data_IF_313370160521
#
_entry.id   IF_313370160521
#
_cell.length_a   1.000
_cell.length_b   1.000
_cell.length_c   1.000
_cell.angle_alpha   90.00
_cell.angle_beta   90.00
_cell.angle_gamma   90.00
#
_symmetry.space_group_name_H-M   'P 1'
#
loop_
_entity.id
_entity.type
_entity.pdbx_description
1 polymer ?
#
# COMPACT_ATOMS: atom_id res chain seq x y z
N UNK A 1 17.07 6.68 11.25
CA UNK A 1 15.38 7.54 11.29
C UNK A 1 15.39 8.67 11.75
N UNK A 2 15.09 9.05 10.16
CA UNK A 2 14.77 11.26 10.59
C UNK A 2 13.72 11.43 11.44
N UNK A 3 13.86 13.08 11.22
CA UNK A 3 12.76 13.77 11.65
C UNK A 3 10.99 13.32 11.66
N UNK A 4 10.64 13.82 10.14
CA UNK A 4 9.39 13.43 9.88
C UNK A 4 8.88 12.34 10.21
N UNK A 5 9.00 10.92 10.25
CA UNK A 5 9.08 9.77 10.58
C UNK A 5 8.89 9.57 11.74
N UNK A 6 10.03 10.24 12.61
CA UNK A 6 9.77 10.42 14.43
C UNK A 6 8.32 11.37 14.47
N UNK A 7 8.03 12.44 14.17
CA UNK A 7 6.62 13.20 14.28
C UNK A 7 5.45 12.55 13.79
N UNK A 8 5.37 12.24 12.39
CA UNK A 8 4.41 10.92 12.01
C UNK A 8 3.97 9.99 13.22
N UNK A 9 5.22 9.34 13.55
CA UNK A 9 4.88 8.07 14.77
C UNK A 9 4.12 8.75 15.74
N UNK A 10 4.80 9.71 16.67
CA UNK A 10 3.84 10.71 17.12
C UNK A 10 2.63 11.41 17.43
N UNK A 11 2.35 11.69 16.37
CA UNK A 11 0.94 11.44 16.47
C UNK A 11 -0.08 10.53 15.85
N UNK A 12 0.91 9.88 15.84
CA UNK A 12 -0.07 8.18 15.25
C UNK A 12 -0.43 7.65 16.84
N UNK A 13 1.02 7.56 17.72
CA UNK A 13 0.73 7.43 19.35
C UNK A 13 -0.47 8.15 19.83
N UNK A 14 -0.66 9.25 19.59
CA UNK A 14 -1.46 9.68 20.13
C UNK A 14 -3.24 9.54 19.25
N UNK A 15 -3.38 10.03 18.88
CA UNK A 15 -4.62 9.65 17.84
C UNK A 15 -4.79 7.59 17.87
N UNK A 16 -4.13 7.14 17.69
CA UNK A 16 -4.53 5.55 18.46
C UNK A 16 -4.91 5.25 19.35
N UNK A 17 -4.94 6.10 20.59
CA UNK A 17 -5.89 6.20 21.99
C UNK A 17 -7.09 6.82 21.61
N UNK A 18 -7.57 7.26 20.74
CA UNK A 18 -8.83 8.11 20.81
C UNK A 18 -9.61 6.67 20.28
N UNK A 19 -10.82 6.57 20.72
CA UNK A 19 -11.55 5.65 20.41
C UNK A 19 -12.64 5.75 19.08
N UNK A 20 -12.62 7.05 19.18
CA UNK A 20 -13.57 8.14 18.23
C UNK A 20 -13.17 7.99 16.58
N UNK A 21 -11.91 7.87 17.09
CA UNK A 21 -10.82 8.33 15.29
C UNK A 21 -11.10 6.71 15.05
N UNK A 22 -11.81 6.66 13.28
CA UNK A 22 -12.20 5.87 12.55
C UNK A 22 -10.73 5.57 11.89
N UNK A 23 -10.33 6.09 11.01
CA UNK A 23 -9.12 6.04 10.48
C UNK A 23 -8.37 7.30 10.04
N UNK A 24 -6.97 6.61 9.77
CA UNK A 24 -6.17 8.31 9.78
C UNK A 24 -5.81 8.05 8.16
N UNK A 25 -5.93 9.63 7.43
CA UNK A 25 -5.98 9.89 6.45
C UNK A 25 -5.31 11.18 5.89
N UNK A 26 -4.47 11.67 4.74
CA UNK A 26 -4.27 12.74 4.47
C UNK A 26 -5.06 13.50 3.15
N UNK A 27 -5.21 15.00 3.67
CA UNK A 27 -5.67 15.38 2.36
C UNK A 27 -4.41 15.43 1.35
N UNK A 28 -4.68 14.70 0.15
CA UNK A 28 -4.15 14.89 -1.19
C UNK A 28 -2.56 14.71 -1.08
N UNK A 29 -1.71 13.66 -0.42
CA UNK A 29 -0.67 13.89 -0.11
C UNK A 29 0.52 13.64 -1.10
N UNK A 30 1.61 14.34 -0.95
CA UNK A 30 2.51 14.53 -1.84
C UNK A 30 3.17 13.03 -1.78
N UNK A 31 4.18 12.80 -2.56
CA UNK A 31 4.59 11.53 -3.03
C UNK A 31 5.76 11.34 -2.08
N UNK A 32 6.69 12.44 -1.34
CA UNK A 32 7.29 12.07 -0.31
C UNK A 32 6.69 12.19 0.72
N UNK A 33 5.73 12.42 1.31
CA UNK A 33 4.72 11.90 2.60
C UNK A 33 4.20 10.63 2.57
N UNK A 34 3.95 9.92 1.28
CA UNK A 34 3.39 9.09 1.12
C UNK A 34 4.08 7.82 1.29
N UNK A 35 6.10 7.79 0.76
CA UNK A 35 7.17 7.03 1.20
C UNK A 35 7.05 7.36 2.53
N UNK A 36 7.10 8.43 2.98
CA UNK A 36 7.39 8.69 4.63
C UNK A 36 6.62 7.77 5.81
N UNK A 37 5.28 8.16 5.55
CA UNK A 37 3.95 6.91 5.66
C UNK A 37 3.85 5.71 5.27
N UNK A 38 4.31 5.34 3.92
CA UNK A 38 4.22 3.81 4.22
C UNK A 38 5.41 3.18 4.95
N UNK A 39 6.66 3.91 5.48
CA UNK A 39 7.85 3.32 6.04
C UNK A 39 7.27 3.20 7.42
N UNK A 40 6.62 4.57 8.20
CA UNK A 40 6.19 4.32 9.09
C UNK A 40 5.16 3.51 9.52
N UNK A 41 4.16 2.95 8.54
CA UNK A 41 2.78 2.19 8.67
C UNK A 41 3.26 0.56 8.77
N UNK A 42 4.30 0.36 7.77
CA UNK A 42 5.41 -0.96 7.39
C UNK A 42 5.98 -1.23 8.34
N UNK A 43 6.56 -0.42 9.23
CA UNK A 43 7.50 -0.38 10.53
C UNK A 43 6.56 -0.61 11.28
N UNK A 44 5.59 -0.43 11.65
CA UNK A 44 4.22 -0.69 12.60
C UNK A 44 3.69 -2.21 12.68
N UNK A 45 3.24 -2.37 11.04
CA UNK A 45 2.11 -3.70 10.68
C UNK A 45 3.50 -4.60 11.24
N UNK A 46 4.96 -4.78 10.53
CA UNK A 46 5.41 -5.86 10.39
C UNK A 46 5.45 -6.12 11.97
N UNK A 47 5.56 -5.74 13.07
CA UNK A 47 5.36 -6.07 14.78
C UNK A 47 4.34 -7.06 14.43
N UNK A 48 2.67 -6.94 13.75
CA UNK A 48 1.98 -7.54 13.93
C UNK A 48 1.98 -9.24 13.71
N UNK A 49 1.15 -10.36 14.25
CA UNK A 49 1.66 -11.84 13.87
C UNK A 49 1.21 -11.61 12.09
N UNK A 50 -0.26 -10.84 12.35
CA UNK A 50 -1.09 -11.25 10.86
C UNK A 50 -0.14 -10.64 9.58
N UNK A 51 0.95 -10.26 10.00
CA UNK A 51 2.19 -9.21 9.00
C UNK A 51 3.33 -10.28 9.05
N UNK A 52 2.89 -11.37 9.95
CA UNK A 52 4.23 -12.72 9.66
C UNK A 52 4.16 -12.97 8.02
N UNK A 53 5.56 -13.66 7.74
CA UNK A 53 6.16 -13.86 6.16
C UNK A 53 5.11 -14.84 5.95
N UNK A 54 4.39 -15.87 7.00
CA UNK A 54 3.89 -16.86 5.92
C UNK A 54 2.48 -16.62 6.20
N UNK A 55 1.55 -15.57 6.72
CA UNK A 55 0.30 -14.92 6.51
C UNK A 55 0.41 -14.04 5.20
N UNK A 56 1.49 -13.38 4.85
CA UNK A 56 2.18 -12.48 3.99
C UNK A 56 1.78 -13.34 2.88
N UNK A 57 2.91 -14.23 2.67
CA UNK A 57 2.73 -15.31 1.34
C UNK A 57 1.23 -16.03 1.58
N UNK A 58 0.56 -16.13 2.09
CA UNK A 58 -0.95 -16.87 1.85
C UNK A 58 -2.10 -15.36 1.38
N UNK A 59 -1.53 -14.80 0.64
CA UNK A 59 -1.98 -13.36 0.83
C UNK A 59 -2.83 -12.16 1.25
N UNK A 60 -3.57 -11.62 0.77
CA UNK A 60 -4.16 -10.62 1.43
C UNK A 60 -5.77 -10.97 2.36
N UNK A 61 -5.38 -10.68 3.16
CA UNK A 61 -6.70 -11.37 4.37
C UNK A 61 -7.41 -9.93 5.00
N UNK A 62 -8.93 -10.03 5.33
CA UNK A 62 -9.71 -9.75 5.91
C UNK A 62 -9.08 -9.58 7.76
N UNK A 63 -8.61 -10.35 8.01
CA UNK A 63 -7.87 -10.05 9.42
C UNK A 63 -6.22 -9.10 9.33
N UNK A 64 -5.92 -8.99 8.42
CA UNK A 64 -4.21 -7.71 8.22
C UNK A 64 -5.36 -6.78 8.43
N UNK A 65 -6.54 -6.56 7.76
CA UNK A 65 -7.05 -5.17 7.80
C UNK A 65 -7.96 -4.60 9.18
N UNK A 66 -8.48 -5.81 9.71
CA UNK A 66 -9.25 -5.62 10.88
C UNK A 66 -8.25 -5.27 12.17
N UNK A 67 -7.01 -5.66 12.14
CA UNK A 67 -6.00 -5.60 12.99
C UNK A 67 -5.16 -4.29 13.03
N UNK A 68 -4.89 -4.14 11.22
CA UNK A 68 -4.53 -3.12 11.20
C UNK A 68 -5.37 -1.36 11.49
N UNK A 69 -6.55 -2.01 11.35
CA UNK A 69 -7.57 -1.01 11.62
C UNK A 69 -7.66 -0.60 12.81
N UNK A 70 -7.77 -1.36 13.82
CA UNK A 70 -8.19 -1.58 15.32
C UNK A 70 -6.86 -0.83 15.85
N UNK A 71 -5.59 -1.26 15.57
CA UNK A 71 -4.37 -0.24 16.54
C UNK A 71 -3.76 0.55 16.03
N UNK A 72 -3.64 0.65 14.24
CA UNK A 72 -3.11 1.59 13.38
C UNK A 72 -4.06 2.73 13.07
N UNK A 73 -5.34 2.78 13.12
CA UNK A 73 -6.31 3.05 12.19
C UNK A 73 -6.26 3.57 11.03
N UNK A 74 -5.42 2.08 10.08
CA UNK A 74 -5.48 2.28 8.85
C UNK A 74 -6.39 2.06 8.05
N UNK A 75 -6.88 2.68 7.20
CA UNK A 75 -7.90 2.62 5.83
C UNK A 75 -7.93 0.93 5.11
N UNK A 76 -8.82 0.56 4.56
CA UNK A 76 -8.35 -0.63 3.54
C UNK A 76 -7.50 -0.53 2.50
N UNK A 77 -7.30 0.75 1.67
CA UNK A 77 -6.31 0.68 0.94
C UNK A 77 -5.18 1.07 1.39
N UNK A 78 -4.69 1.74 2.47
CA UNK A 78 -3.35 1.87 2.98
C UNK A 78 -2.94 0.89 3.61
N UNK A 79 -3.77 -0.14 4.35
CA UNK A 79 -3.20 -2.13 4.57
C UNK A 79 -2.79 -2.44 3.53
N UNK A 80 -3.23 -2.29 2.15
CA UNK A 80 -3.74 -3.35 1.25
C UNK A 80 -1.96 -2.86 1.10
N UNK A 81 -1.57 -1.99 0.96
CA UNK A 81 -0.62 -1.44 0.16
C UNK A 81 0.79 -1.92 1.28
N UNK A 82 0.45 -1.72 2.87
CA UNK A 82 1.48 -2.11 3.40
C UNK A 82 1.52 -3.73 3.11
N UNK A 83 0.63 -4.49 3.18
CA UNK A 83 0.65 -5.79 2.90
C UNK A 83 1.28 -6.12 1.55
N UNK A 84 1.47 -5.31 0.77
CA UNK A 84 2.31 -5.77 -0.69
C UNK A 84 3.81 -5.28 -0.48
N UNK A 85 4.06 -3.70 0.50
CA UNK A 85 5.49 -3.56 0.61
C UNK A 85 6.39 -4.80 1.55
N UNK A 86 5.18 -5.52 2.53
CA UNK A 86 5.85 -6.10 3.31
C UNK A 86 6.06 -7.68 2.69
N UNK A 87 5.04 -8.24 1.62
CA UNK A 87 5.15 -9.46 0.84
C UNK A 87 6.43 -9.65 0.03
N UNK A 88 6.65 -7.80 -0.70
CA UNK A 88 7.52 -7.84 -1.51
C UNK A 88 8.96 -7.79 -0.60
N UNK A 89 9.00 -7.48 0.59
CA UNK A 89 10.52 -8.03 1.49
C UNK A 89 10.62 -9.55 1.56
N UNK A 90 9.22 -9.72 1.85
CA UNK A 90 10.22 -11.85 2.16
C UNK A 90 10.22 -12.18 0.89
N UNK A 91 9.76 -11.95 -0.37
CA UNK A 91 9.96 -12.54 -1.82
C UNK A 91 11.00 -12.75 -1.80
N UNK A 92 11.78 -13.90 -2.48
CA UNK A 92 13.27 -13.91 -2.73
C UNK A 92 13.02 -13.10 -4.03
N UNK A 93 14.29 -12.65 -4.15
CA UNK A 93 14.46 -12.22 -5.82
C UNK A 93 14.86 -13.49 -6.38
N UNK A 94 15.59 -14.47 -5.99
CA UNK A 94 16.59 -15.68 -6.77
C UNK A 94 15.21 -16.75 -6.80
N UNK A 95 13.87 -16.65 -6.56
CA UNK A 95 12.87 -17.67 -7.33
C UNK A 95 12.05 -17.16 -7.80
N UNK A 96 12.27 -17.01 -9.54
CA UNK A 96 11.40 -16.49 -10.03
C UNK A 96 9.92 -16.54 -9.98
N UNK A 97 9.48 -17.80 -9.59
CA UNK A 97 7.47 -18.25 -9.36
C UNK A 97 7.15 -17.24 -8.40
N UNK A 98 7.94 -16.86 -7.10
CA UNK A 98 7.11 -16.21 -6.27
C UNK A 98 6.78 -14.42 -6.91
N UNK A 99 8.43 -13.99 -7.61
CA UNK A 99 8.17 -13.02 -7.98
C UNK A 99 7.21 -12.65 -9.10
N UNK A 100 6.98 -13.83 -9.81
CA UNK A 100 5.63 -13.91 -10.68
C UNK A 100 4.34 -14.10 -10.09
N UNK A 101 4.29 -14.93 -9.30
CA UNK A 101 2.69 -14.90 -8.42
C UNK A 101 2.61 -13.24 -7.97
N UNK A 102 3.59 -12.63 -7.06
CA UNK A 102 3.86 -11.41 -6.83
C UNK A 102 2.78 -10.10 -8.16
N UNK A 103 3.71 -10.48 -9.09
CA UNK A 103 3.58 -9.32 -10.40
C UNK A 103 1.77 -9.40 -10.25
N UNK A 104 1.77 -10.79 -10.65
CA UNK A 104 0.16 -11.23 -11.27
C UNK A 104 -1.19 -10.77 -10.04
N UNK A 105 -0.53 -10.94 -8.52
CA UNK A 105 -1.54 -10.44 -7.52
C UNK A 105 -1.69 -9.08 -7.76
N UNK A 106 -0.87 -8.36 -7.58
CA UNK A 106 -0.75 -6.62 -7.91
C UNK A 106 -1.20 -6.43 -9.11
N UNK A 107 -1.03 -7.50 -10.30
CA UNK A 107 -1.63 -6.60 -11.62
C UNK A 107 -3.26 -7.06 -11.99
N UNK A 108 -3.31 -7.98 -11.03
CA UNK A 108 -4.72 -8.34 -11.02
C UNK A 108 -6.02 -7.27 -10.22
N UNK A 109 -5.21 -7.20 -9.15
CA UNK A 109 -5.84 -5.95 -8.11
C UNK A 109 -5.64 -4.78 -8.86
N UNK A 110 -4.68 -3.68 -9.63
CA UNK A 110 -4.94 -2.65 -10.27
C UNK A 110 -5.77 -3.06 -11.82
N UNK A 111 -5.67 -4.04 -12.00
CA UNK A 111 -6.66 -4.12 -13.03
C UNK A 111 -8.42 -4.11 -12.73
N UNK A 112 -8.74 -4.85 -11.44
CA UNK A 112 -9.62 -4.84 -11.05
C UNK A 112 -10.04 -3.31 -10.46
N UNK A 113 -9.08 -2.70 -10.03
CA UNK A 113 -9.21 -0.82 -9.85
C UNK A 113 -9.83 -0.34 -11.32
N UNK A 114 -8.85 -0.63 -11.92
CA UNK A 114 -9.83 0.48 -13.24
C UNK A 114 -10.73 -0.06 -13.80
N UNK A 115 -10.97 -1.18 -13.90
CA UNK A 115 -12.05 -1.99 -14.37
C UNK A 115 -13.64 -2.20 -14.35
N UNK A 116 -13.60 -1.62 -12.68
CA UNK A 116 -14.91 -1.81 -12.06
C UNK A 116 -16.10 -1.04 -12.57
N UNK A 117 -17.24 -1.41 -13.35
CA UNK A 117 -18.05 -0.56 -13.68
C UNK A 117 -18.64 -0.09 -13.24
N UNK A 118 -18.87 -0.30 -11.54
CA UNK A 118 -19.52 -0.07 -10.54
C UNK A 118 -19.26 0.75 -9.53
N UNK A 119 -18.31 1.52 -9.89
CA UNK A 119 -17.24 3.18 -9.23
C UNK A 119 -17.89 3.90 -10.21
N UNK A 120 -18.36 3.51 -11.34
CA UNK A 120 -18.69 4.67 -12.45
C UNK A 120 -20.04 5.58 -11.96
N UNK A 121 -19.51 6.92 -12.36
CA UNK A 121 -20.45 7.54 -11.85
C UNK A 121 -20.93 8.59 -10.77
N UNK A 122 -21.08 7.69 -9.66
CA UNK A 122 -21.85 7.86 -8.03
C UNK A 122 -21.41 8.63 -7.34
N UNK A 123 -20.18 8.06 -7.06
CA UNK A 123 -18.64 8.69 -6.04
C UNK A 123 -17.91 10.37 -6.68
N UNK A 124 -17.43 9.80 -7.99
CA UNK A 124 -16.84 10.71 -8.57
C UNK A 124 -16.95 11.93 -8.42
N UNK A 125 -18.00 12.23 -7.91
CA UNK A 125 -18.59 13.62 -7.79
C UNK A 125 -18.19 14.53 -6.64
N UNK A 126 -18.73 13.24 -5.42
CA UNK A 126 -18.37 13.68 -3.85
C UNK A 126 -17.73 13.22 -3.60
N UNK A 127 -15.84 12.71 -3.81
CA UNK A 127 -14.56 12.13 -3.29
C UNK A 127 -13.80 13.24 -3.33
N UNK A 128 -12.43 13.49 -2.63
CA UNK A 128 -11.62 14.46 -2.84
C UNK A 128 -10.83 13.10 -3.60
N UNK A 129 -10.38 12.89 -4.79
CA UNK A 129 -10.06 11.69 -5.64
C UNK A 129 -8.46 11.58 -5.06
N UNK A 130 -8.02 9.99 -4.69
CA UNK A 130 -6.84 9.52 -4.18
C UNK A 130 -6.48 9.63 -5.67
N UNK A 131 -5.12 9.73 -6.10
CA UNK A 131 -4.46 9.46 -7.39
C UNK A 131 -4.78 8.30 -8.23
N UNK A 132 -4.49 6.98 -7.23
CA UNK A 132 -5.40 5.71 -7.98
C UNK A 132 -6.12 5.81 -9.15
N UNK A 133 -7.30 6.44 -8.17
CA UNK A 133 -8.52 6.89 -8.38
C UNK A 133 -9.03 7.93 -9.90
N UNK A 134 -8.25 8.32 -9.91
CA UNK A 134 -7.76 9.87 -10.78
C UNK A 134 -7.66 9.31 -12.01
N UNK A 135 -5.89 8.39 -11.97
CA UNK A 135 -5.52 7.09 -12.56
C UNK A 135 -6.67 6.17 -13.50
N UNK A 136 -7.28 5.21 -12.63
CA UNK A 136 -8.11 4.44 -12.83
C UNK A 136 -9.37 5.22 -13.97
N UNK A 137 -10.30 6.34 -13.80
CA UNK A 137 -10.81 6.75 -14.61
C UNK A 137 -10.47 7.08 -15.85
N UNK A 138 -9.06 7.61 -15.88
CA UNK A 138 -8.56 8.29 -17.19
C UNK A 138 -8.12 6.79 -17.86
N UNK A 139 -7.92 5.78 -17.47
CA UNK A 139 -7.63 4.60 -18.13
C UNK A 139 -8.72 3.83 -18.73
N UNK A 140 -10.34 3.80 -18.23
CA UNK A 140 -11.13 3.38 -19.42
C UNK A 140 -11.53 3.82 -20.53
N UNK A 141 -10.60 4.88 -20.70
CA UNK A 141 -10.68 5.63 -22.12
C UNK A 141 -9.83 5.27 -23.09
N UNK A 142 -9.04 4.19 -22.77
CA UNK A 142 -8.01 4.04 -23.84
C UNK A 142 -8.42 2.31 -24.64
N UNK A 143 -7.76 2.31 -25.68
CA UNK A 143 -7.51 0.65 -26.18
C UNK A 143 -7.21 -0.15 -25.74
N UNK A 144 -7.27 -1.47 -25.48
CA UNK A 144 -6.99 -2.45 -24.82
C UNK A 144 -5.62 -2.73 -24.48
N UNK A 145 -4.61 -2.64 -25.83
CA UNK A 145 -3.03 -2.64 -25.43
C UNK A 145 -2.62 -1.50 -25.09
N UNK A 146 -3.39 -0.14 -25.10
CA UNK A 146 -2.78 0.98 -24.30
C UNK A 146 -2.75 0.60 -23.06
N UNK A 147 -4.10 0.37 -22.43
CA UNK A 147 -4.64 0.13 -21.36
C UNK A 147 -3.46 -1.00 -20.74
N UNK A 148 -3.13 -1.78 -20.95
CA UNK A 148 -1.79 -2.84 -20.85
C UNK A 148 -0.55 -2.36 -20.24
N UNK A 149 -0.27 -1.36 -21.72
CA UNK A 149 0.96 -0.96 -21.36
C UNK A 149 0.71 0.26 -19.83
N UNK A 150 -0.43 0.84 -20.40
CA UNK A 150 -0.66 2.08 -19.24
C UNK A 150 -0.79 1.43 -17.75
N UNK A 151 -1.15 0.28 -17.22
CA UNK A 151 -1.40 -0.86 -16.27
C UNK A 151 0.18 -1.28 -15.99
N UNK A 152 1.24 -2.02 -17.07
CA UNK A 152 2.52 -1.54 -16.76
C UNK A 152 3.07 -1.10 -15.99
N UNK A 153 3.05 0.21 -16.35
CA UNK A 153 3.77 1.43 -16.02
C UNK A 153 2.96 1.81 -14.66
N UNK A 154 1.87 1.61 -14.29
CA UNK A 154 1.67 1.72 -13.03
C UNK A 154 2.34 0.92 -11.96
N UNK A 155 2.06 -0.24 -12.46
CA UNK A 155 2.65 -1.53 -11.80
C UNK A 155 4.53 -1.01 -11.77
N UNK A 156 5.40 -0.97 -12.21
CA UNK A 156 6.26 -0.21 -12.06
C UNK A 156 6.62 1.14 -11.35
N UNK A 157 6.02 1.59 -11.36
CA UNK A 157 6.19 3.22 -10.70
C UNK A 157 5.23 2.34 -8.97
N UNK A 158 4.08 1.56 -8.91
CA UNK A 158 4.00 1.55 -7.85
C UNK A 158 5.49 0.74 -6.92
N UNK A 159 6.23 -0.40 -7.76
CA UNK A 159 6.71 -1.06 -7.33
C UNK A 159 8.39 -0.43 -7.00
N UNK A 160 8.78 0.02 -7.65
CA UNK A 160 9.66 1.32 -7.38
C UNK A 160 9.52 1.92 -6.27
N UNK A 161 8.54 2.51 -6.06
CA UNK A 161 7.81 3.31 -4.96
C UNK A 161 8.16 2.27 -3.04
N UNK A 162 7.68 0.99 -3.72
CA UNK A 162 7.93 -0.10 -2.55
C UNK A 162 9.27 -0.25 -2.08
N UNK A 163 10.00 -0.49 -3.37
CA UNK A 163 11.59 -0.47 -3.06
C UNK A 163 12.10 0.39 -2.07
N UNK A 164 11.64 1.91 -2.68
CA UNK A 164 12.39 3.17 -1.96
C UNK A 164 11.91 2.76 -0.13
N UNK A 165 10.43 2.14 -0.04
CA UNK A 165 10.19 2.42 1.32
C UNK A 165 11.19 0.76 2.09
N UNK A 166 10.97 -0.33 1.35
CA UNK A 166 11.98 -1.25 1.78
C UNK A 166 13.65 -0.94 2.14
N UNK A 167 14.12 0.10 1.02
CA UNK A 167 15.65 0.30 1.06
C UNK A 167 15.57 0.96 2.11
N UNK A 168 14.93 2.44 2.41
CA UNK A 168 14.69 3.14 3.87
C UNK A 168 14.36 2.00 5.10
N UNK A 169 13.66 1.16 5.29
CA UNK A 169 13.56 0.09 5.94
C UNK A 169 14.55 -0.63 6.12
N UNK A 170 15.43 -1.28 5.55
CA UNK A 170 16.57 -1.90 5.49
C UNK A 170 17.77 -0.79 5.94
N UNK A 171 17.92 0.22 5.67
CA UNK A 171 19.09 1.40 5.96
C UNK A 171 18.78 1.86 7.69
N UNK A 172 17.50 1.92 8.30
CA UNK A 172 17.60 1.93 9.58
C UNK A 172 17.10 0.94 10.44
N UNK A 173 16.06 -0.08 10.35
CA UNK A 173 15.86 -1.17 10.80
C UNK A 173 16.64 -2.04 10.71
N UNK A 174 16.97 -2.65 11.80
CA UNK A 174 18.02 -4.04 11.74
C UNK A 174 16.89 -5.22 11.44
N UNK A 175 15.66 -5.35 11.75
CA UNK A 175 14.62 -6.62 11.54
C UNK A 175 14.42 -6.65 10.02
N UNK A 176 15.17 -5.23 8.98
CA UNK A 176 14.61 -5.18 7.38
C UNK A 176 16.05 -5.12 6.48
N UNK A 177 17.30 -6.06 7.32
CA UNK A 177 18.68 -6.55 6.59
C UNK A 177 18.46 -8.00 6.52
N UNK A 178 18.44 -8.23 5.20
CA UNK A 178 18.53 -9.70 4.82
C UNK A 178 20.01 -10.12 4.68
#
# INVERSE_FOLDING_TARGET
MGLGPKFLQAIYSDLWRIETVWDITAEVPADSFVIMRDYVDALNCSKLPQFSKENLMNGFNTEMYKIAREKYKLCKMQTRRIYEILRLFHTKVNVPEELKQFKEDVFKRLKKLVMDPKRDRGRIAQSFADDEQSLAIAMMAFEPEQQQHQLETLYENLVNNYRIVLDLLAKYEKEFVK
#
